data_IF_925260842979
#
_entry.id   IF_925260842979
#
_cell.length_a   1.000
_cell.length_b   1.000
_cell.length_c   1.000
_cell.angle_alpha   90.00
_cell.angle_beta   90.00
_cell.angle_gamma   90.00
#
_symmetry.space_group_name_H-M   'P 1'
#
loop_
_entity.id
_entity.type
_entity.pdbx_description
1 polymer ?
#
# COMPACT_ATOMS: atom_id res chain seq x y z
N UNK A 1 -15.49 -10.07 6.23
CA UNK A 1 -16.14 -8.40 6.26
C UNK A 1 -15.43 -8.30 5.02
N UNK A 2 -16.82 -8.13 4.21
CA UNK A 2 -16.18 -7.28 2.80
C UNK A 2 -16.62 -6.06 2.97
N UNK A 3 -15.43 -5.28 2.43
CA UNK A 3 -15.61 -3.78 1.91
C UNK A 3 -15.92 -3.49 0.44
N UNK A 4 -17.16 -2.98 0.00
CA UNK A 4 -16.97 -2.92 -1.46
C UNK A 4 -16.65 -1.24 -1.48
N UNK A 5 -15.92 -0.65 -2.51
CA UNK A 5 -15.63 0.14 -2.52
C UNK A 5 -15.95 0.73 -4.19
N UNK A 6 -16.06 2.35 -4.61
CA UNK A 6 -16.56 2.93 -5.39
C UNK A 6 -15.50 3.39 -5.77
N UNK A 7 -15.50 3.57 -7.21
CA UNK A 7 -14.41 4.17 -8.33
C UNK A 7 -13.05 5.20 -7.63
N UNK A 8 -14.21 5.97 -7.17
CA UNK A 8 -13.52 7.30 -6.68
C UNK A 8 -13.08 7.07 -4.86
N UNK A 9 -13.61 5.88 -4.37
CA UNK A 9 -13.21 5.80 -3.10
C UNK A 9 -11.94 4.94 -3.11
N UNK A 10 -11.78 4.15 -4.87
CA UNK A 10 -10.71 3.11 -5.15
C UNK A 10 -9.62 4.25 -4.93
N UNK A 11 -10.14 5.03 -5.83
CA UNK A 11 -8.62 6.25 -6.28
C UNK A 11 -8.10 6.75 -5.18
N UNK A 12 -8.94 7.49 -4.31
CA UNK A 12 -8.75 8.17 -2.89
C UNK A 12 -7.43 6.98 -2.30
N UNK A 13 -7.81 5.94 -2.26
CA UNK A 13 -7.30 4.25 -1.84
C UNK A 13 -6.16 4.36 -2.07
N UNK A 14 -5.83 3.86 -3.38
CA UNK A 14 -4.39 4.28 -3.85
C UNK A 14 -3.76 5.25 -3.96
N UNK A 15 -4.29 6.58 -3.72
CA UNK A 15 -3.08 7.97 -3.35
C UNK A 15 -2.91 8.04 -2.04
N UNK A 16 -3.57 7.28 -1.19
CA UNK A 16 -3.49 6.96 0.43
C UNK A 16 -2.39 6.38 0.67
N UNK A 17 -2.62 5.20 0.12
CA UNK A 17 -1.40 4.10 -0.17
C UNK A 17 -0.23 3.95 -0.69
N UNK A 18 -0.30 4.83 -1.59
CA UNK A 18 0.82 4.97 -2.41
C UNK A 18 1.95 5.96 -1.49
N UNK A 19 1.00 7.10 -1.04
CA UNK A 19 1.74 8.04 0.07
C UNK A 19 2.34 7.77 1.25
N UNK A 20 1.53 6.31 1.76
CA UNK A 20 2.01 5.92 3.43
C UNK A 20 3.53 4.72 2.52
N UNK A 21 3.00 4.31 1.51
CA UNK A 21 4.29 3.32 1.20
C UNK A 21 5.64 4.15 0.93
N UNK A 22 5.61 5.68 0.42
CA UNK A 22 6.57 6.54 0.37
C UNK A 22 7.46 6.65 1.60
N UNK A 23 6.35 7.24 2.58
CA UNK A 23 6.56 7.04 4.25
C UNK A 23 7.47 6.17 4.52
N UNK A 24 6.69 5.31 4.64
CA UNK A 24 7.47 3.47 5.12
C UNK A 24 8.83 3.48 4.69
N UNK A 25 9.11 3.76 3.08
CA UNK A 25 10.66 3.27 2.53
C UNK A 25 11.26 4.92 2.86
N UNK A 26 10.98 5.50 2.95
CA UNK A 26 12.07 7.13 3.93
C UNK A 26 11.97 6.85 5.21
N UNK A 27 11.41 6.43 5.71
CA UNK A 27 11.20 5.65 7.63
C UNK A 27 12.61 4.59 7.76
N UNK A 28 12.15 3.32 7.26
CA UNK A 28 13.13 2.48 6.79
C UNK A 28 14.17 2.72 6.76
N UNK A 29 14.67 3.68 5.72
CA UNK A 29 15.77 4.06 5.33
C UNK A 29 16.77 5.39 6.55
N UNK A 30 16.03 5.63 7.30
CA UNK A 30 16.67 6.11 8.37
C UNK A 30 16.50 5.60 9.53
N UNK A 31 15.80 4.78 9.64
CA UNK A 31 15.69 3.28 11.06
C UNK A 31 17.25 2.91 11.17
N UNK A 32 17.39 2.86 12.43
CA UNK A 32 18.49 2.70 13.09
C UNK A 32 18.72 1.57 13.56
N UNK A 33 17.38 0.74 14.34
CA UNK A 33 17.11 -0.29 14.72
C UNK A 33 16.95 -1.49 13.82
N UNK A 34 17.52 -2.34 14.01
CA UNK A 34 17.14 -3.63 13.26
C UNK A 34 15.58 -4.50 13.10
N UNK A 35 15.21 -4.19 14.35
CA UNK A 35 13.98 -4.96 14.30
C UNK A 35 12.88 -4.09 13.85
N UNK A 36 12.83 -2.44 14.58
CA UNK A 36 12.36 -1.21 13.69
C UNK A 36 12.14 -1.07 12.38
N UNK A 37 13.77 -1.55 11.95
CA UNK A 37 13.63 -1.72 10.19
C UNK A 37 12.56 -2.98 9.25
N UNK A 38 12.95 -4.19 10.40
CA UNK A 38 12.10 -5.34 9.53
C UNK A 38 10.68 -5.60 10.22
N UNK A 39 9.95 -4.51 10.78
CA UNK A 39 8.53 -3.82 11.37
C UNK A 39 7.99 -3.20 10.51
N UNK A 40 9.31 -2.15 9.60
CA UNK A 40 8.78 -1.27 8.70
C UNK A 40 8.90 -1.80 6.91
N UNK A 41 9.87 -3.15 6.99
CA UNK A 41 9.95 -3.65 5.45
C UNK A 41 8.50 -4.84 5.51
N UNK A 42 7.77 -5.49 6.29
CA UNK A 42 6.76 -5.91 6.94
C UNK A 42 5.74 -4.96 6.22
N UNK A 43 5.56 -4.04 6.93
CA UNK A 43 4.31 -3.29 6.62
C UNK A 43 4.52 -2.68 5.13
N UNK A 44 5.69 -2.01 4.39
CA UNK A 44 5.81 -2.00 2.95
C UNK A 44 5.51 -2.91 2.07
N UNK A 45 5.29 -4.13 2.33
CA UNK A 45 5.47 -5.23 1.57
C UNK A 45 3.88 -5.63 1.38
N UNK A 46 3.19 -5.43 2.65
CA UNK A 46 1.63 -5.41 2.91
C UNK A 46 1.29 -4.58 1.72
N UNK A 47 1.43 -3.22 2.06
CA UNK A 47 1.13 -1.81 1.51
C UNK A 47 1.09 -2.33 0.05
N UNK A 48 2.31 -3.09 -0.87
CA UNK A 48 2.76 -3.12 -2.01
C UNK A 48 2.07 -4.27 -2.31
N UNK A 49 1.43 -5.57 -1.53
CA UNK A 49 0.44 -6.27 -2.01
C UNK A 49 -0.94 -5.93 -2.17
N UNK A 50 -1.12 -4.77 -0.79
CA UNK A 50 -2.45 -4.13 -1.70
C UNK A 50 -2.92 -3.42 -2.59
N UNK A 51 -1.44 -2.71 -2.86
CA UNK A 51 -1.89 -2.16 -4.32
C UNK A 51 -1.80 -3.13 -5.26
N UNK A 52 -0.94 -4.03 -5.58
CA UNK A 52 -1.33 -5.06 -6.66
C UNK A 52 -2.19 -5.63 -6.98
N UNK A 53 -3.25 -5.93 -6.04
CA UNK A 53 -4.09 -6.49 -5.83
C UNK A 53 -5.50 -5.34 -6.39
N UNK A 54 -5.53 -3.92 -6.02
CA UNK A 54 -6.31 -3.38 -6.50
C UNK A 54 -5.80 -2.85 -7.80
N UNK A 55 -4.57 -2.82 -8.35
CA UNK A 55 -4.25 -2.39 -9.45
C UNK A 55 -4.61 -3.74 -10.63
N UNK A 56 -5.06 -4.71 -10.16
CA UNK A 56 -5.13 -6.11 -11.11
C UNK A 56 -6.78 -6.42 -11.20
N UNK A 57 -7.40 -5.44 -10.13
CA UNK A 57 -9.41 -5.48 -10.15
C UNK A 57 -9.51 -4.35 -11.02
N UNK A 58 -8.94 -2.95 -11.16
CA UNK A 58 -9.12 -1.89 -12.21
C UNK A 58 -8.88 -2.23 -13.42
N UNK A 59 -7.69 -3.54 -13.86
CA UNK A 59 -7.58 -3.89 -15.21
C UNK A 59 -8.65 -4.60 -15.28
N UNK A 60 -9.36 -5.57 -14.69
CA UNK A 60 -10.17 -6.58 -14.99
C UNK A 60 -11.87 -5.86 -14.90
N UNK A 61 -11.78 -4.62 -14.56
CA UNK A 61 -13.36 -4.24 -14.63
C UNK A 61 -13.34 -3.13 -15.93
N UNK A 62 -11.64 -2.80 -16.61
CA UNK A 62 -11.75 -2.05 -17.70
C UNK A 62 -11.73 -2.99 -18.94
N UNK A 63 -12.34 -4.18 -19.24
CA UNK A 63 -12.34 -4.90 -20.65
C UNK A 63 -13.63 -5.58 -20.43
#
# INVERSE_FOLDING_TARGET
MQVSLEYEQVQVLLELLQSNLKELRLESSRADSHDYREMLHHREAVVESVLNKLATEERLEAV
#
